data_IF_938892914031
#
_entry.id   IF_938892914031
#
_cell.length_a   1.000
_cell.length_b   1.000
_cell.length_c   1.000
_cell.angle_alpha   90.00
_cell.angle_beta   90.00
_cell.angle_gamma   90.00
#
_symmetry.space_group_name_H-M   'P 1'
#
loop_
_entity.id
_entity.type
_entity.pdbx_description
1 polymer ?
#
# COMPACT_ATOMS: atom_id res chain seq x y z
N UNK A 1 5.39 -11.52 -9.23
CA UNK A 1 3.92 -11.36 -7.57
C UNK A 1 2.83 -10.63 -8.43
N UNK A 2 1.91 -11.26 -8.40
CA UNK A 2 0.93 -10.42 -8.45
C UNK A 2 0.69 -8.98 -8.62
N UNK A 3 -0.26 -8.19 -9.36
CA UNK A 3 0.11 -6.48 -9.05
C UNK A 3 -0.48 -6.03 -7.70
N UNK A 4 -1.55 -6.95 -7.20
CA UNK A 4 -2.17 -7.26 -5.83
C UNK A 4 -1.17 -6.95 -4.36
N UNK A 5 -0.23 -7.60 -4.69
CA UNK A 5 1.13 -7.85 -4.04
C UNK A 5 2.06 -7.20 -3.59
N UNK A 6 2.15 -5.88 -5.02
CA UNK A 6 3.39 -5.21 -4.72
C UNK A 6 3.54 -4.69 -3.78
N UNK A 7 4.73 -4.61 -3.20
CA UNK A 7 5.07 -3.94 -1.92
C UNK A 7 5.37 -2.75 -2.49
N UNK A 8 4.89 -1.42 -1.30
CA UNK A 8 4.71 -0.08 -1.30
C UNK A 8 5.93 0.80 -1.73
N UNK A 9 7.06 0.18 -1.93
CA UNK A 9 8.25 0.79 -1.89
C UNK A 9 8.50 0.91 -3.69
N UNK A 10 7.74 -0.35 -4.39
CA UNK A 10 8.04 -0.60 -5.44
C UNK A 10 6.98 0.86 -6.50
N UNK A 11 5.70 0.38 -5.72
CA UNK A 11 4.38 1.29 -6.05
C UNK A 11 5.09 2.97 -5.85
N UNK A 12 5.47 3.69 -5.47
CA UNK A 12 5.99 4.46 -4.63
C UNK A 12 7.41 4.65 -5.44
N UNK A 13 8.15 3.90 -6.27
CA UNK A 13 8.98 3.83 -7.00
C UNK A 13 10.40 4.53 -6.40
N UNK A 14 10.69 3.60 -4.63
CA UNK A 14 11.93 3.90 -4.36
C UNK A 14 13.42 4.09 -5.14
N UNK A 15 14.58 4.47 -5.33
CA UNK A 15 15.48 4.34 -5.75
C UNK A 15 16.33 3.13 -5.67
N UNK A 16 16.15 2.68 -4.53
CA UNK A 16 17.10 1.83 -3.57
C UNK A 16 15.99 1.00 -2.58
N UNK A 17 15.40 -0.73 -3.41
CA UNK A 17 14.57 -1.64 -2.17
C UNK A 17 15.60 -2.61 -2.35
N UNK A 18 15.43 -3.67 -1.31
CA UNK A 18 16.39 -4.09 -0.64
C UNK A 18 15.67 -5.75 -0.40
N UNK A 19 15.70 -6.82 -0.34
CA UNK A 19 15.73 -8.28 -0.03
C UNK A 19 13.82 -7.70 1.16
N UNK A 20 13.79 -6.67 1.86
CA UNK A 20 12.66 -6.18 2.36
C UNK A 20 11.67 -6.60 1.57
N UNK A 21 11.60 -6.27 0.31
CA UNK A 21 10.27 -6.67 -0.17
C UNK A 21 9.89 -7.99 -0.64
N UNK A 22 10.79 -8.95 -0.03
CA UNK A 22 10.77 -10.21 -0.46
C UNK A 22 9.87 -10.76 1.23
N UNK A 23 10.28 -10.02 2.38
CA UNK A 23 9.71 -10.09 3.77
C UNK A 23 8.03 -9.44 3.58
N UNK A 24 7.77 -8.39 2.64
CA UNK A 24 6.37 -8.29 2.13
C UNK A 24 5.68 -9.37 1.55
N UNK A 25 6.27 -10.02 0.65
CA UNK A 25 5.64 -11.00 0.09
C UNK A 25 5.27 -11.91 0.78
N UNK A 26 5.82 -12.22 1.61
CA UNK A 26 6.23 -13.54 2.92
C UNK A 26 5.19 -12.87 3.67
N UNK A 27 4.90 -11.88 4.06
CA UNK A 27 3.38 -11.38 5.08
C UNK A 27 2.34 -11.29 4.05
N UNK A 28 2.31 -10.76 2.84
CA UNK A 28 0.93 -11.29 1.90
C UNK A 28 0.59 -12.71 2.08
N UNK A 29 1.14 -13.18 1.60
CA UNK A 29 0.98 -14.95 1.33
C UNK A 29 0.34 -15.45 2.64
N UNK A 30 1.01 -14.79 4.08
CA UNK A 30 0.93 -15.32 5.39
C UNK A 30 -0.57 -14.89 5.84
N UNK A 31 -1.04 -13.68 5.57
CA UNK A 31 -2.17 -13.21 5.70
C UNK A 31 -3.42 -13.74 5.15
N UNK A 32 -3.04 -13.71 3.58
CA UNK A 32 -3.92 -14.34 2.44
C UNK A 32 -4.03 -16.07 3.15
N UNK A 33 -3.25 -17.05 4.06
CA UNK A 33 -3.13 -18.10 4.29
C UNK A 33 -4.15 -17.71 5.69
N UNK A 34 -4.48 -16.89 6.45
CA UNK A 34 -5.09 -17.03 7.76
C UNK A 34 -6.28 -15.91 7.82
N UNK A 35 -6.38 -15.29 6.65
CA UNK A 35 -7.87 -14.43 7.02
C UNK A 35 -8.45 -14.56 5.11
N UNK A 36 -9.61 -15.14 6.20
CA UNK A 36 -10.74 -15.19 4.55
C UNK A 36 -10.86 -14.28 3.88
N UNK A 37 -10.79 -13.02 4.59
CA UNK A 37 -10.54 -11.69 3.64
C UNK A 37 -9.43 -11.44 2.89
N UNK A 38 -9.44 -11.22 1.66
CA UNK A 38 -8.31 -10.87 0.78
C UNK A 38 -8.11 -9.13 1.32
N UNK A 39 -6.32 -9.00 1.80
CA UNK A 39 -6.35 -7.96 3.06
C UNK A 39 -6.34 -6.91 2.08
N UNK A 40 -6.03 -7.19 0.40
CA UNK A 40 -6.09 -6.09 -0.63
C UNK A 40 -6.91 -6.07 -1.80
N UNK A 41 -7.98 -5.45 -1.59
CA UNK A 41 -9.17 -5.47 -2.71
C UNK A 41 -8.66 -5.68 -3.87
N UNK A 42 -8.94 -5.98 -4.86
CA UNK A 42 -8.37 -5.79 -6.17
C UNK A 42 -9.24 -4.54 -6.66
N UNK A 43 -8.61 -3.23 -6.22
CA UNK A 43 -8.96 -1.98 -6.86
C UNK A 43 -8.68 -2.10 -8.35
N UNK A 44 -9.59 -2.16 -9.19
CA UNK A 44 -9.44 -1.87 -10.78
C UNK A 44 -10.10 -0.87 -11.06
N UNK A 45 -9.78 0.44 -11.72
CA UNK A 45 -10.67 1.44 -12.08
C UNK A 45 -10.42 1.36 -13.35
N UNK A 46 -11.51 1.47 -14.35
CA UNK A 46 -11.69 1.27 -16.13
C UNK A 46 -10.79 -0.10 -16.19
N UNK A 47 -10.93 -1.40 -15.88
CA UNK A 47 -10.34 -2.47 -16.36
C UNK A 47 -8.62 -2.58 -15.80
N UNK A 48 -7.96 -0.89 -15.29
CA UNK A 48 -6.56 -0.79 -15.29
C UNK A 48 -6.43 -0.94 -13.53
N UNK A 49 -5.19 -1.43 -12.83
CA UNK A 49 -4.51 -1.61 -11.91
C UNK A 49 -4.88 0.20 -11.19
N UNK A 50 -5.27 0.28 -10.30
CA UNK A 50 -5.36 1.63 -9.18
C UNK A 50 -4.50 1.54 -8.22
N UNK A 51 -3.88 1.87 -8.74
CA UNK A 51 -1.87 1.91 -7.73
C UNK A 51 -2.50 2.76 -6.67
N UNK A 52 -3.39 4.00 -6.88
CA UNK A 52 -3.23 4.85 -5.36
C UNK A 52 -4.01 4.53 -4.53
N UNK A 53 -5.50 3.82 -4.67
CA UNK A 53 -6.31 2.90 -4.39
C UNK A 53 -5.63 2.02 -3.33
N UNK A 54 -5.05 1.21 -4.43
CA UNK A 54 -3.93 0.29 -3.28
C UNK A 54 -2.63 0.70 -2.09
N UNK A 55 -2.15 1.91 -2.69
CA UNK A 55 -1.53 2.69 -1.18
C UNK A 55 -2.00 3.26 -0.09
N UNK A 56 -3.72 3.66 -0.52
CA UNK A 56 -4.85 4.06 0.49
C UNK A 56 -5.02 3.27 1.40
N UNK A 57 -5.15 2.19 0.98
CA UNK A 57 -5.66 0.91 1.55
C UNK A 57 -4.65 0.28 2.19
N UNK A 58 -3.30 0.26 1.84
CA UNK A 58 -1.87 0.47 2.97
C UNK A 58 -1.94 1.43 4.36
N UNK A 59 -2.43 2.25 3.46
CA UNK A 59 -2.01 3.55 4.78
C UNK A 59 -3.04 3.34 5.47
N UNK A 60 -4.53 2.46 5.27
CA UNK A 60 -5.46 2.01 6.54
C UNK A 60 -5.27 1.36 7.27
N UNK A 61 -4.65 -0.03 6.87
CA UNK A 61 -4.01 -1.14 7.66
C UNK A 61 -3.00 -0.61 8.68
N UNK A 62 -2.15 -0.15 7.90
CA UNK A 62 -0.62 -0.25 8.78
C UNK A 62 -0.61 1.35 9.04
N UNK A 63 -0.94 2.25 8.70
CA UNK A 63 -1.09 3.32 9.40
C UNK A 63 -0.44 4.32 8.22
N UNK A 64 -0.03 5.22 8.93
CA UNK A 64 0.89 6.48 8.00
C UNK A 64 1.92 5.97 8.09
N UNK A 65 3.15 6.52 6.84
CA UNK A 65 4.33 6.40 6.45
C UNK A 65 5.03 7.05 6.93
N UNK A 66 5.97 7.39 7.70
CA UNK A 66 7.51 7.70 8.47
C UNK A 66 7.63 9.23 6.86
N UNK A 67 7.60 10.26 7.59
CA UNK A 67 7.81 11.55 6.83
C UNK A 67 9.42 11.06 6.07
N UNK A 68 9.96 10.36 6.10
CA UNK A 68 11.82 10.26 5.39
C UNK A 68 10.81 9.09 4.26
N UNK A 69 9.88 8.29 4.41
CA UNK A 69 9.63 7.13 3.95
C UNK A 69 9.34 8.17 2.48
N UNK A 70 8.22 9.24 2.34
CA UNK A 70 7.60 9.87 1.73
C UNK A 70 8.54 10.75 1.20
N UNK A 71 9.18 11.06 1.34
CA UNK A 71 10.14 11.81 0.42
C UNK A 71 11.36 10.83 -0.13
N UNK A 72 11.52 9.39 -0.53
CA UNK A 72 12.31 8.84 -1.23
C UNK A 72 11.99 8.50 -1.91
N UNK A 73 10.14 7.99 -2.26
CA UNK A 73 10.03 7.51 -3.83
C UNK A 73 9.38 8.98 -4.56
N UNK A 74 9.77 8.55 -6.19
CA UNK A 74 9.89 9.21 -6.70
C UNK A 74 7.90 9.35 -7.11
N UNK A 75 6.89 8.42 -7.00
CA UNK A 75 5.71 8.97 -6.99
C UNK A 75 5.06 9.32 -5.75
N UNK A 76 6.11 9.46 -4.36
CA UNK A 76 5.54 9.90 -3.27
C UNK A 76 4.83 11.70 -3.25
N UNK A 77 5.37 12.26 -4.30
CA UNK A 77 4.61 13.54 -4.13
C UNK A 77 3.19 13.40 -4.51
N UNK A 78 2.84 12.35 -5.38
CA UNK A 78 0.99 12.21 -5.83
C UNK A 78 0.48 12.28 -4.63
N UNK A 79 0.84 10.99 -3.34
CA UNK A 79 0.08 10.75 -2.40
C UNK A 79 0.04 11.47 -0.92
N UNK A 80 1.51 11.89 -1.04
CA UNK A 80 1.95 12.86 0.20
C UNK A 80 2.85 14.33 -0.05
N UNK A 81 2.01 15.39 0.55
CA UNK A 81 2.59 16.34 0.17
C UNK A 81 3.86 16.23 0.68
N UNK A 82 4.53 18.20 0.34
CA UNK A 82 5.91 18.29 1.29
C UNK A 82 6.09 18.33 3.08
N UNK A 83 4.92 18.05 3.51
CA UNK A 83 4.70 18.02 4.75
C UNK A 83 4.18 16.87 5.25
N UNK A 84 4.20 15.68 4.09
CA UNK A 84 3.90 14.48 4.47
C UNK A 84 2.17 14.34 4.66
N UNK A 85 1.47 14.90 4.86
CA UNK A 85 -0.04 14.78 4.79
C UNK A 85 0.07 14.47 3.47
N UNK A 86 -1.60 13.30 3.65
CA UNK A 86 -2.38 12.68 2.51
C UNK A 86 -2.74 13.76 1.40
N UNK A 87 -2.89 13.89 0.40
CA UNK A 87 -2.88 14.61 -0.91
C UNK A 87 -4.37 14.30 -0.75
N UNK A 88 -5.43 13.88 -0.12
CA UNK A 88 -6.78 13.43 -0.20
C UNK A 88 -6.88 13.00 -1.99
N UNK A 89 -5.91 12.40 -2.32
CA UNK A 89 -5.91 12.17 -4.31
C UNK A 89 -7.10 10.73 -4.35
N UNK A 90 -6.89 10.31 -3.84
CA UNK A 90 -7.69 8.56 -3.00
C UNK A 90 -8.21 8.68 -1.40
N UNK A 91 -9.42 8.56 -1.20
CA UNK A 91 -10.09 8.11 -0.12
C UNK A 91 -9.86 6.88 0.23
N UNK A 92 -8.99 7.44 1.61
CA UNK A 92 -8.60 5.87 2.29
C UNK A 92 -9.89 4.61 3.26
N UNK A 93 -10.07 4.12 2.73
CA UNK A 93 -11.18 3.38 3.33
C UNK A 93 -10.81 3.41 5.04
N UNK A 94 -12.56 3.29 5.41
CA UNK A 94 -12.55 2.76 6.82
C UNK A 94 -12.21 2.10 7.02
N UNK A 95 -11.09 1.19 7.55
CA UNK A 95 -10.69 -0.33 7.18
C UNK A 95 -9.67 -0.66 8.50
N UNK A 96 -10.09 -0.71 9.41
CA UNK A 96 -8.75 -1.67 10.27
C UNK A 96 -7.98 -2.90 10.17
N UNK A 97 -7.06 -3.05 10.44
CA UNK A 97 -6.66 -4.68 10.55
C UNK A 97 -7.22 -6.00 11.19
N UNK A 98 -8.33 -4.92 12.23
CA UNK A 98 -8.89 -5.89 12.95
C UNK A 98 -10.52 -6.26 12.16
N UNK A 99 -11.22 -5.36 11.68
CA UNK A 99 -11.83 -5.52 10.68
C UNK A 99 -11.62 -6.34 9.42
N UNK A 100 -10.35 -6.23 8.83
CA UNK A 100 -9.46 -7.51 7.95
C UNK A 100 -9.74 -9.10 8.36
N UNK A 101 -9.59 -8.69 9.99
CA UNK A 101 -8.84 -10.26 10.30
C UNK A 101 -10.11 -11.21 10.65
N UNK A 102 -11.19 -10.20 10.71
CA UNK A 102 -12.62 -11.05 11.07
C UNK A 102 -13.49 -11.35 9.88
#
# INVERSE_FOLDING_TARGET
MPDFHRAPEVILGFPSWDYKVDSWGAGMLTWDSISTRTSITNHKKDGHWDDGAHIAELVALFGHPPRESTRQGTYSHLFWDANGYWTDLVLIPDRSLEQAAA
#
